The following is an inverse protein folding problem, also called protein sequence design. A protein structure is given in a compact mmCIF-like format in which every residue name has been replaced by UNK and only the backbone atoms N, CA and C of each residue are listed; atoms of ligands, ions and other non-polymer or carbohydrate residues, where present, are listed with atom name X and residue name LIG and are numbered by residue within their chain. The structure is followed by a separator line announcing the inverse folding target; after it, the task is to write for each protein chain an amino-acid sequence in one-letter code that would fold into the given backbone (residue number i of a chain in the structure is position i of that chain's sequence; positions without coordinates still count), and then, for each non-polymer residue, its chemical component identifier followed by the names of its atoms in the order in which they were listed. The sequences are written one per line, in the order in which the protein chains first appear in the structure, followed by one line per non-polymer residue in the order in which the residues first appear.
data_IF_205442911876
#
_entry.id   IF_205442911876
#
_cell.length_a   1.000
_cell.length_b   1.000
_cell.length_c   1.000
_cell.angle_alpha   90.00
_cell.angle_beta   90.00
_cell.angle_gamma   90.00
#
_symmetry.space_group_name_H-M   'P 1'
#
loop_
_entity.id
_entity.type
_entity.pdbx_description
1 polymer ?
#
# COMPACT_ATOMS: atom_id res chain seq x y z
N UNK A 1 18.26 48.60 8.35
CA UNK A 1 18.56 47.02 9.46
C UNK A 1 17.93 47.56 10.83
N UNK A 2 16.98 46.81 11.40
CA UNK A 2 17.84 45.63 12.27
C UNK A 2 17.61 44.22 11.79
N UNK A 3 18.28 43.49 12.51
CA UNK A 3 17.96 41.93 12.32
C UNK A 3 16.99 41.30 13.71
N UNK A 4 17.03 39.69 13.63
CA UNK A 4 16.59 39.42 14.60
C UNK A 4 15.60 38.05 14.35
N UNK A 5 15.62 37.11 14.60
CA UNK A 5 16.08 36.23 14.85
C UNK A 5 15.79 34.85 14.50
N UNK A 6 16.53 33.84 14.43
CA UNK A 6 16.31 32.54 13.91
C UNK A 6 15.46 31.50 15.31
N UNK A 7 14.69 30.42 15.30
CA UNK A 7 15.11 29.24 15.48
C UNK A 7 13.78 28.45 15.01
N UNK A 8 13.95 27.09 14.46
CA UNK A 8 12.96 26.40 14.17
C UNK A 8 12.17 25.86 15.35
N UNK A 9 10.63 25.35 15.22
CA UNK A 9 10.21 24.62 16.27
C UNK A 9 9.96 23.14 15.11
N UNK A 10 11.02 22.51 15.00
CA UNK A 10 10.58 20.92 15.30
C UNK A 10 10.01 20.52 16.97
N UNK A 11 8.66 20.36 16.54
CA UNK A 11 7.70 19.22 17.75
C UNK A 11 7.27 18.10 16.79
N UNK A 12 8.00 17.51 16.55
CA UNK A 12 7.92 15.97 16.29
C UNK A 12 6.92 16.06 18.15
N UNK A 13 5.97 15.15 18.10
CA UNK A 13 4.87 14.67 18.79
C UNK A 13 3.66 13.73 18.25
N UNK A 14 4.57 12.85 18.15
CA UNK A 14 3.96 11.66 18.12
C UNK A 14 3.25 11.30 19.70
N UNK A 15 1.80 11.76 19.33
CA UNK A 15 0.89 10.59 20.64
C UNK A 15 -0.58 10.31 19.92
N UNK A 16 -0.50 9.61 19.25
CA UNK A 16 -1.72 8.68 19.05
C UNK A 16 -3.11 9.21 19.59
N UNK A 17 -3.96 9.47 18.38
CA UNK A 17 -5.51 10.01 18.66
C UNK A 17 -5.99 10.19 17.21
N UNK A 18 -5.53 8.96 16.44
CA UNK A 18 -6.68 9.01 15.10
C UNK A 18 -8.31 8.67 15.35
N UNK A 19 -8.52 10.22 14.67
CA UNK A 19 -9.87 10.99 15.14
C UNK A 19 -9.82 11.93 14.23
N UNK A 20 -10.08 11.50 12.93
CA UNK A 20 -10.87 12.27 12.08
C UNK A 20 -10.48 13.63 11.62
N UNK A 21 -9.55 13.98 11.26
CA UNK A 21 -9.68 15.17 10.21
C UNK A 21 -9.87 15.03 8.45
N UNK A 22 -10.91 15.22 8.36
CA UNK A 22 -11.58 15.08 7.33
C UNK A 22 -10.98 15.21 6.10
N UNK A 23 -9.44 16.52 6.30
CA UNK A 23 -8.69 16.77 4.87
C UNK A 23 -7.49 15.94 4.88
N UNK A 24 -7.08 15.03 5.70
CA UNK A 24 -5.81 14.50 5.95
C UNK A 24 -6.14 13.24 4.40
N UNK A 25 -5.09 13.85 3.40
CA UNK A 25 -4.77 12.56 2.42
C UNK A 25 -4.66 11.01 2.92
N UNK A 26 -5.41 10.18 2.82
CA UNK A 26 -5.47 8.99 3.19
C UNK A 26 -4.16 8.07 2.69
N UNK A 27 -3.15 7.84 4.34
CA UNK A 27 -1.97 7.45 3.93
C UNK A 27 -1.81 6.18 3.19
N UNK A 28 -1.11 5.75 2.34
CA UNK A 28 -0.91 4.80 1.61
C UNK A 28 -0.48 3.86 1.99
N UNK A 29 -1.88 2.46 2.57
CA UNK A 29 -1.69 1.60 3.07
C UNK A 29 -0.29 0.55 2.22
N UNK A 30 0.08 -0.27 1.50
CA UNK A 30 0.71 -0.52 0.68
C UNK A 30 2.23 0.27 -0.21
N UNK A 31 3.05 -0.39 0.11
CA UNK A 31 4.89 -0.11 -0.82
C UNK A 31 5.29 -1.24 -1.79
N UNK A 32 5.99 -0.77 -2.84
CA UNK A 32 6.74 -1.31 -3.58
C UNK A 32 7.51 -2.13 -2.57
N UNK A 33 7.23 -3.78 -3.16
CA UNK A 33 7.51 -4.95 -2.32
C UNK A 33 6.98 -5.50 -1.26
N UNK A 34 6.13 -4.97 -0.64
CA UNK A 34 5.30 -5.62 0.14
C UNK A 34 4.65 -6.85 -0.19
N UNK A 35 4.86 -7.99 0.82
CA UNK A 35 3.72 -9.18 0.35
C UNK A 35 2.69 -9.05 0.63
N UNK A 36 1.74 -9.18 0.09
CA UNK A 36 -0.03 -9.48 0.15
C UNK A 36 -0.39 -10.41 -0.44
N UNK A 37 -1.57 -10.78 0.06
CA UNK A 37 -2.59 -11.78 -0.25
C UNK A 37 -3.84 -10.67 -0.89
N UNK A 38 -4.25 -11.16 -1.98
CA UNK A 38 -5.46 -11.15 -2.98
C UNK A 38 -6.24 -12.08 -3.10
N UNK A 39 -7.69 -11.49 -2.88
CA UNK A 39 -9.08 -11.92 -2.82
C UNK A 39 -9.51 -11.15 -3.84
N UNK A 40 -10.17 -11.81 -5.28
CA UNK A 40 -11.08 -11.29 -6.11
C UNK A 40 -12.10 -11.58 -5.45
N UNK A 41 -13.18 -10.40 -5.17
CA UNK A 41 -14.70 -10.85 -5.01
C UNK A 41 -15.25 -11.90 -5.12
N UNK A 42 -15.03 -12.15 -6.01
CA UNK A 42 -15.85 -13.86 -6.76
C UNK A 42 -14.61 -14.67 -6.70
N UNK A 43 -13.37 -14.99 -5.91
CA UNK A 43 -12.46 -16.18 -5.87
C UNK A 43 -12.54 -16.67 -4.37
N UNK A 44 -12.44 -18.01 -4.21
CA UNK A 44 -13.16 -18.58 -3.06
C UNK A 44 -11.45 -18.52 -2.04
N UNK A 45 -10.79 -18.74 -3.26
CA UNK A 45 -9.04 -18.83 -2.66
C UNK A 45 -8.37 -16.93 -2.66
N UNK A 46 -7.72 -17.00 -1.83
CA UNK A 46 -7.01 -15.99 -1.69
C UNK A 46 -5.42 -16.51 -2.67
N UNK A 47 -4.70 -15.77 -3.33
CA UNK A 47 -3.34 -15.66 -4.45
C UNK A 47 -2.59 -14.68 -3.59
N UNK A 48 -0.98 -15.17 -3.42
CA UNK A 48 -0.19 -14.74 -3.08
C UNK A 48 0.67 -13.59 -4.33
N UNK A 49 0.91 -12.35 -4.24
CA UNK A 49 1.42 -11.91 -4.89
C UNK A 49 2.26 -10.25 -4.34
N UNK A 50 3.10 -9.83 -4.80
CA UNK A 50 3.47 -8.98 -4.39
C UNK A 50 3.31 -7.23 -5.04
N UNK A 51 3.48 -6.08 -4.47
CA UNK A 51 3.08 -4.78 -4.73
C UNK A 51 4.51 -4.99 -5.37
N UNK A 52 3.93 -3.97 -7.33
CA UNK A 52 5.08 -3.52 -7.75
C UNK A 52 4.95 -1.83 -7.83
N UNK A 53 4.02 -1.44 -7.05
CA UNK A 53 3.75 0.28 -7.65
C UNK A 53 3.53 0.86 -6.29
N UNK A 54 3.57 2.33 -6.37
CA UNK A 54 3.10 3.30 -5.25
C UNK A 54 2.18 3.19 -4.70
N UNK A 55 1.20 2.69 -5.53
CA UNK A 55 -0.49 3.17 -5.59
C UNK A 55 -1.10 4.03 -6.49
N UNK A 56 -1.79 3.87 -6.88
CA UNK A 56 -2.58 5.33 -7.75
C UNK A 56 -4.00 5.94 -6.23
N UNK A 57 -3.84 7.00 -6.18
CA UNK A 57 -5.54 7.42 -5.48
C UNK A 57 -6.51 7.19 -6.13
N UNK A 58 -7.76 6.45 -5.58
CA UNK A 58 -8.78 6.25 -6.17
C UNK A 58 -10.01 6.55 -5.64
N UNK A 59 -11.30 7.07 -5.97
CA UNK A 59 -12.56 7.60 -5.64
C UNK A 59 -13.27 6.89 -5.74
N UNK A 60 -13.46 5.25 -5.12
CA UNK A 60 -14.39 4.44 -5.75
C UNK A 60 -14.72 4.11 -4.54
N UNK A 61 -15.84 2.81 -4.45
CA UNK A 61 -16.39 2.44 -3.74
C UNK A 61 -16.61 0.09 -4.13
N UNK A 62 -16.66 -0.31 -3.60
CA UNK A 62 -16.73 -1.74 -3.87
C UNK A 62 -17.41 -2.51 -2.49
N UNK A 63 -18.80 -3.41 -2.96
CA UNK A 63 -19.30 -4.26 -2.21
C UNK A 63 -18.15 -5.47 -1.58
N UNK A 64 -17.96 -5.47 -0.47
CA UNK A 64 -17.18 -6.64 -0.03
C UNK A 64 -17.94 -7.70 0.66
N UNK A 65 -18.42 -8.66 0.09
CA UNK A 65 -19.62 -9.42 0.94
C UNK A 65 -21.01 -8.34 1.44
N UNK A 66 -21.53 -8.09 2.06
CA UNK A 66 -22.74 -7.36 2.75
C UNK A 66 -22.30 -5.88 2.78
N UNK A 67 -20.94 -5.26 3.26
CA UNK A 67 -20.38 -4.01 3.26
C UNK A 67 -20.20 -3.27 1.63
N UNK A 68 -20.53 -2.01 2.02
CA UNK A 68 -19.87 -1.18 1.21
C UNK A 68 -18.47 -0.57 1.61
N UNK A 69 -17.32 -0.64 1.12
CA UNK A 69 -16.04 -0.32 1.24
C UNK A 69 -15.49 0.87 -0.05
N UNK A 70 -14.98 1.80 0.85
CA UNK A 70 -14.45 2.66 -0.17
C UNK A 70 -13.14 2.13 -0.57
N UNK A 71 -12.84 2.52 -2.05
CA UNK A 71 -11.55 2.00 -2.81
C UNK A 71 -10.78 3.46 -2.99
N UNK A 72 -9.65 3.73 -1.24
CA UNK A 72 -8.65 4.60 -1.85
C UNK A 72 -7.44 4.73 -2.35
N UNK A 73 -7.08 3.66 -2.54
CA UNK A 73 -6.33 3.44 -3.44
C UNK A 73 -6.61 2.51 -4.09
N UNK A 74 -5.39 2.19 -5.89
CA UNK A 74 -5.20 1.03 -6.31
C UNK A 74 -3.95 0.87 -6.44
N UNK A 75 -3.71 -0.58 -6.42
CA UNK A 75 -1.87 -0.79 -6.68
C UNK A 75 -1.86 -1.79 -8.13
N UNK A 76 -0.79 -1.71 -8.62
CA UNK A 76 -0.05 -2.63 -9.24
C UNK A 76 0.68 -3.96 -8.50
N UNK A 77 0.07 -5.23 -9.01
CA UNK A 77 1.18 -6.32 -8.49
C UNK A 77 1.11 -7.33 -8.80
N UNK A 78 2.11 -7.96 -9.08
CA UNK A 78 2.67 -9.05 -9.62
C UNK A 78 2.58 -10.19 -8.67
N UNK A 79 1.86 -11.42 -9.29
CA UNK A 79 1.67 -12.82 -8.96
C UNK A 79 2.75 -13.90 -9.29
N UNK A 80 2.51 -14.87 -9.09
CA UNK A 80 4.03 -15.78 -9.31
C UNK A 80 3.86 -16.38 -11.07
N UNK A 81 3.32 -16.41 -11.47
CA UNK A 81 3.24 -16.54 -12.86
C UNK A 81 3.55 -15.46 -13.64
N UNK A 82 4.30 -14.49 -13.19
CA UNK A 82 4.73 -13.13 -13.39
C UNK A 82 3.66 -11.99 -14.11
N UNK A 83 2.26 -11.82 -14.56
CA UNK A 83 1.11 -11.56 -14.84
C UNK A 83 1.14 -10.55 -13.97
N UNK A 84 0.94 -9.57 -14.32
CA UNK A 84 1.03 -7.56 -13.15
C UNK A 84 -0.28 -7.20 -13.47
N UNK A 85 -1.30 -7.12 -12.45
CA UNK A 85 -3.09 -7.01 -12.28
C UNK A 85 -2.64 -5.81 -11.34
N UNK A 86 -3.96 -5.12 -12.16
CA UNK A 86 -4.46 -3.64 -10.75
C UNK A 86 -5.58 -3.80 -10.01
N UNK A 87 -4.94 -4.01 -8.80
CA UNK A 87 -6.39 -4.84 -7.95
C UNK A 87 -6.53 -3.17 -6.81
N UNK A 88 -7.74 -3.71 -6.08
CA UNK A 88 -7.83 -2.02 -5.22
C UNK A 88 -7.44 -2.53 -3.93
N UNK A 89 -7.17 -1.46 -3.32
CA UNK A 89 -6.71 -1.68 -1.64
C UNK A 89 -7.48 -2.46 -0.86
N UNK A 90 -9.09 -2.39 -0.66
CA UNK A 90 -9.63 -3.69 -0.03
C UNK A 90 -9.63 -5.19 -0.48
N UNK A 91 -8.86 -5.18 -1.91
CA UNK A 91 -9.11 -6.64 -2.33
C UNK A 91 -8.03 -7.13 -1.43
N UNK A 92 -6.73 -6.69 -1.72
CA UNK A 92 -5.38 -7.15 -0.60
C UNK A 92 -5.18 -6.79 0.89
N UNK A 93 -4.51 -7.91 1.19
CA UNK A 93 -3.95 -7.51 2.70
C UNK A 93 -2.57 -8.37 2.96
N UNK A 94 -1.79 -7.68 3.92
CA UNK A 94 -0.95 -7.58 4.20
C UNK A 94 -0.74 -9.56 3.91
N UNK A 95 0.21 -10.07 3.75
CA UNK A 95 0.41 -11.57 4.30
C UNK A 95 1.01 -11.61 5.82
N UNK A 96 0.97 -12.60 6.05
CA UNK A 96 1.20 -12.79 7.51
C UNK A 96 2.34 -14.48 7.30
N UNK A 97 2.53 -14.57 8.72
CA UNK A 97 3.63 -16.01 8.43
C UNK A 97 3.01 -17.06 8.61
N UNK A 98 1.65 -17.46 7.97
CA UNK A 98 0.42 -18.54 8.19
C UNK A 98 0.30 -18.16 6.87
N UNK A 99 0.40 -17.33 6.07
CA UNK A 99 -0.08 -17.25 4.48
C UNK A 99 0.98 -18.06 3.87
N UNK A 100 0.62 -19.49 3.48
CA UNK A 100 1.69 -20.07 2.54
C UNK A 100 1.44 -19.95 1.05
N UNK A 101 2.50 -19.40 0.13
CA UNK A 101 2.35 -19.53 -0.92
C UNK A 101 3.88 -19.13 -1.65
N UNK A 102 4.43 -18.82 -3.00
CA UNK A 102 5.47 -18.17 -3.62
C UNK A 102 4.97 -16.94 -3.57
N UNK A 103 6.42 -16.12 -3.28
CA UNK A 103 5.89 -14.84 -3.51
C UNK A 103 6.77 -14.78 -4.20
N UNK A 104 6.24 -13.86 -5.35
CA UNK A 104 7.63 -13.28 -6.41
C UNK A 104 8.41 -12.53 -5.81
N UNK A 105 9.82 -12.50 -6.19
CA UNK A 105 11.25 -11.71 -5.85
C UNK A 105 11.11 -10.37 -6.69
N UNK A 106 10.95 -9.29 -5.55
CA UNK A 106 10.56 -7.96 -6.34
C UNK A 106 12.34 -7.53 -6.28
N UNK A 107 12.35 -7.63 -8.17
CA UNK A 107 13.67 -7.36 -8.78
C UNK A 107 14.19 -6.69 -7.86
N UNK A 108 15.60 -6.52 -7.02
CA UNK A 108 15.77 -5.49 -6.30
C UNK A 108 16.69 -4.88 -7.48
N UNK A 109 16.08 -3.83 -7.80
CA UNK A 109 16.86 -2.89 -8.40
C UNK A 109 18.62 -2.89 -8.27
N UNK A 110 19.59 -3.44 -9.50
CA UNK A 110 19.99 -3.72 -8.96
C UNK A 110 21.30 -2.70 -8.79
N UNK A 111 21.90 -2.34 -7.65
CA UNK A 111 22.77 -1.59 -7.20
C UNK A 111 23.58 -1.45 -8.14
N UNK A 112 23.90 -0.68 -9.62
CA UNK A 112 25.07 -1.20 -10.46
C UNK A 112 26.84 -1.03 -9.50
N UNK A 113 27.64 -1.95 -9.63
CA UNK A 113 28.65 -1.77 -8.93
C UNK A 113 29.32 -0.44 -10.51
N UNK A 114 29.25 0.70 -10.11
CA UNK A 114 30.16 2.12 -10.85
C UNK A 114 31.65 0.80 -10.58
N UNK A 115 32.06 0.83 -11.91
CA UNK A 115 33.51 0.41 -12.30
C UNK A 115 33.76 1.49 -13.12
#
# INVERSE_FOLDING_TARGET
MPHMSQKPLRCFRNQDGDSGTPNRPASRTYRPGDRVMWRSGTASAEEACTIISDGIASTGQMRLGADMVAIRFMYDVRFNDMITRRVREPEIRLATNDDSGPFTAVPQAQSQPQS
#
